data_IF_124294998475
#
_entry.id   IF_124294998475
#
_cell.length_a   1.000
_cell.length_b   1.000
_cell.length_c   1.000
_cell.angle_alpha   90.00
_cell.angle_beta   90.00
_cell.angle_gamma   90.00
#
_symmetry.space_group_name_H-M   'P 1'
#
loop_
_entity.id
_entity.type
_entity.pdbx_description
1 polymer ?
#
# COMPACT_ATOMS: atom_id res chain seq x y z
N UNK A 1 -17.90 -10.15 -10.13
CA UNK A 1 -17.33 -9.40 -8.65
C UNK A 1 -17.47 -10.79 -7.95
N UNK A 2 -16.10 -10.90 -6.98
CA UNK A 2 -15.69 -11.96 -6.27
C UNK A 2 -16.78 -11.41 -4.67
N UNK A 3 -17.36 -12.36 -4.04
CA UNK A 3 -17.87 -12.12 -2.99
C UNK A 3 -16.82 -11.92 -1.88
N UNK A 4 -15.93 -11.89 -1.84
CA UNK A 4 -14.76 -11.58 -0.81
C UNK A 4 -14.17 -10.22 -0.79
N UNK A 5 -14.40 -9.79 -2.45
CA UNK A 5 -14.24 -8.41 -3.12
C UNK A 5 -12.67 -8.55 -3.33
N UNK A 6 -11.96 -10.00 -3.10
CA UNK A 6 -10.37 -10.36 -3.50
C UNK A 6 -10.81 -11.44 -4.73
N UNK A 7 -10.03 -11.52 -5.41
CA UNK A 7 -9.80 -12.61 -6.82
C UNK A 7 -8.80 -14.14 -6.03
N UNK A 8 -9.57 -14.05 -4.59
CA UNK A 8 -8.82 -15.66 -4.16
C UNK A 8 -10.27 -16.22 -3.46
N UNK A 9 -9.97 -17.71 -3.02
CA UNK A 9 -10.30 -18.67 -2.67
C UNK A 9 -10.72 -18.46 -1.24
N UNK A 10 -10.03 -18.16 -0.32
CA UNK A 10 -9.99 -17.59 1.27
C UNK A 10 -8.98 -16.29 1.68
N UNK A 11 -9.73 -15.45 2.29
CA UNK A 11 -9.47 -14.43 2.45
C UNK A 11 -8.79 -14.38 4.47
N UNK A 12 -8.08 -13.60 4.53
CA UNK A 12 -8.03 -13.47 6.35
C UNK A 12 -7.15 -12.37 6.54
N UNK A 13 -8.26 -11.70 7.36
CA UNK A 13 -8.39 -10.23 7.60
C UNK A 13 -7.68 -10.38 8.82
N UNK A 14 -6.62 -9.65 9.39
CA UNK A 14 -5.99 -9.32 10.50
C UNK A 14 -6.38 -7.84 11.15
N UNK A 15 -6.72 -7.48 11.91
CA UNK A 15 -7.22 -6.05 12.38
C UNK A 15 -6.52 -5.97 13.49
N UNK A 16 -6.24 -4.83 13.86
CA UNK A 16 -5.62 -3.94 14.75
C UNK A 16 -5.14 -2.25 15.07
N UNK A 17 -4.38 -2.48 16.24
CA UNK A 17 -4.39 -0.47 16.52
C UNK A 17 -2.88 -0.21 15.35
N UNK A 18 -2.35 -1.18 15.55
CA UNK A 18 -0.34 -0.86 14.90
C UNK A 18 -0.46 -1.00 13.74
N UNK A 19 0.47 -0.70 12.95
CA UNK A 19 0.90 -1.20 11.83
C UNK A 19 1.71 -2.28 11.82
N UNK A 20 2.78 -1.69 12.44
CA UNK A 20 4.00 -3.11 12.52
C UNK A 20 3.54 -4.26 13.24
N UNK A 21 3.10 -4.28 14.08
CA UNK A 21 2.37 -5.43 14.98
C UNK A 21 1.30 -6.31 13.60
N UNK A 22 0.37 -5.63 13.13
CA UNK A 22 -0.57 -6.47 11.93
C UNK A 22 0.37 -6.79 10.61
N UNK A 23 1.79 -6.40 10.48
CA UNK A 23 2.51 -6.56 9.62
C UNK A 23 3.41 -7.82 9.65
N UNK A 24 4.00 -8.11 11.54
CA UNK A 24 4.28 -8.90 11.23
C UNK A 24 3.40 -10.54 12.02
N UNK A 25 2.31 -10.01 12.16
CA UNK A 25 0.65 -11.07 12.66
C UNK A 25 0.80 -11.57 11.26
N UNK A 26 0.37 -10.93 10.21
CA UNK A 26 0.01 -11.32 8.77
C UNK A 26 1.15 -11.56 8.01
N UNK A 27 2.28 -12.12 8.46
CA UNK A 27 3.18 -12.63 7.71
C UNK A 27 3.61 -13.71 8.30
N UNK A 28 3.01 -13.87 10.27
CA UNK A 28 2.75 -15.18 10.68
C UNK A 28 1.92 -15.87 10.02
N UNK A 29 0.77 -15.15 9.51
CA UNK A 29 -0.58 -16.33 9.01
C UNK A 29 -0.20 -16.18 8.07
N UNK A 30 0.56 -15.44 6.94
CA UNK A 30 0.65 -16.22 5.56
C UNK A 30 1.89 -17.51 5.81
N UNK A 31 2.83 -17.25 6.73
CA UNK A 31 3.78 -18.43 6.59
C UNK A 31 2.76 -19.84 7.67
N UNK A 32 1.86 -19.86 7.94
CA UNK A 32 0.40 -20.83 8.70
C UNK A 32 -0.21 -21.26 7.37
N UNK A 33 -0.78 -20.65 6.90
CA UNK A 33 -1.29 -20.70 5.70
C UNK A 33 -0.76 -21.46 4.06
N UNK A 34 0.40 -21.21 4.51
CA UNK A 34 1.23 -21.74 3.35
C UNK A 34 1.39 -23.23 3.49
N UNK A 35 1.57 -23.66 5.06
CA UNK A 35 1.59 -24.78 5.38
C UNK A 35 0.42 -25.61 5.67
N UNK A 36 -0.47 -24.98 5.40
CA UNK A 36 -2.08 -26.32 5.27
C UNK A 36 -1.59 -27.02 3.63
N UNK A 37 -2.59 -27.96 4.17
CA UNK A 37 -2.28 -28.94 2.75
C UNK A 37 -3.37 -28.07 1.85
N UNK A 38 -2.72 -27.98 0.29
CA UNK A 38 -3.51 -27.40 -0.32
C UNK A 38 -3.76 -25.96 -0.66
N UNK A 39 -3.20 -25.54 -0.06
CA UNK A 39 -2.96 -24.31 0.20
C UNK A 39 -1.69 -23.61 -1.37
N UNK A 40 -1.90 -22.30 -2.06
CA UNK A 40 -1.64 -22.07 -3.01
C UNK A 40 -1.75 -20.42 -3.26
N UNK A 41 -0.33 -19.99 -3.26
CA UNK A 41 -0.19 -18.84 -3.49
C UNK A 41 -0.42 -17.54 -2.15
N UNK A 42 -0.14 -18.11 -1.33
CA UNK A 42 -0.37 -17.53 -0.15
C UNK A 42 0.68 -16.53 0.01
N UNK A 43 -0.27 -15.02 0.13
CA UNK A 43 0.61 -13.45 0.21
C UNK A 43 -0.38 -12.89 0.90
N UNK A 44 0.75 -11.47 1.68
CA UNK A 44 -0.03 -10.29 1.92
C UNK A 44 -0.16 -9.85 1.33
N UNK A 45 -1.09 -9.00 1.57
CA UNK A 45 -1.52 -8.51 0.21
C UNK A 45 -1.10 -6.75 0.00
N UNK A 46 -0.80 -6.32 0.78
CA UNK A 46 -0.42 -4.96 1.52
C UNK A 46 0.71 -5.13 1.99
N UNK A 47 2.46 -5.77 1.45
CA UNK A 47 3.34 -5.93 2.49
C UNK A 47 4.05 -4.74 2.55
N UNK A 48 4.74 -4.31 3.89
CA UNK A 48 5.44 -3.23 4.39
C UNK A 48 6.69 -3.29 3.37
N UNK A 49 7.59 -2.61 3.20
CA UNK A 49 8.84 -3.00 2.28
C UNK A 49 8.67 -2.03 1.09
N UNK A 50 7.69 -1.39 0.55
CA UNK A 50 7.90 -0.22 -0.58
C UNK A 50 9.53 0.48 -0.15
N UNK A 51 9.95 0.89 -1.53
CA UNK A 51 10.88 1.85 -1.68
C UNK A 51 10.89 2.98 -0.96
N UNK A 52 10.81 4.59 0.00
CA UNK A 52 10.48 5.16 0.83
C UNK A 52 11.87 6.21 0.71
N UNK A 53 11.71 7.35 -0.27
CA UNK A 53 12.13 8.25 -0.24
C UNK A 53 11.85 9.40 0.78
N UNK A 54 12.53 9.59 1.66
CA UNK A 54 11.46 10.78 2.77
C UNK A 54 12.95 12.06 2.71
N UNK A 55 12.05 13.14 2.24
CA UNK A 55 13.09 14.61 2.32
C UNK A 55 12.32 15.30 3.61
N UNK A 56 12.92 15.95 4.33
CA UNK A 56 12.39 16.34 5.39
C UNK A 56 13.13 17.92 5.37
N UNK A 57 12.65 18.80 5.31
CA UNK A 57 13.01 20.29 5.11
C UNK A 57 13.49 21.16 6.28
N UNK A 58 14.60 21.31 6.67
CA UNK A 58 15.20 22.10 7.95
C UNK A 58 14.72 23.53 7.69
N UNK A 59 14.01 23.73 8.78
CA UNK A 59 13.45 25.13 8.80
C UNK A 59 14.31 26.02 8.90
N UNK A 60 15.34 25.96 9.84
CA UNK A 60 16.41 26.70 10.29
C UNK A 60 17.35 26.56 8.84
N UNK A 61 17.47 25.84 8.35
CA UNK A 61 18.70 26.44 6.82
C UNK A 61 17.81 27.19 6.13
N UNK A 62 16.32 26.68 5.86
CA UNK A 62 15.83 27.15 4.55
C UNK A 62 15.75 28.72 5.45
N UNK A 63 15.37 29.23 6.38
CA UNK A 63 15.31 30.86 6.94
C UNK A 63 16.62 31.09 6.87
N UNK A 64 18.11 31.09 7.04
CA UNK A 64 18.84 31.20 6.82
C UNK A 64 19.45 31.25 5.23
N UNK A 65 18.86 30.63 4.14
CA UNK A 65 18.70 30.87 2.89
C UNK A 65 17.78 32.20 2.20
N UNK A 66 16.66 32.51 3.44
CA UNK A 66 15.32 33.33 2.90
C UNK A 66 14.36 32.02 1.85
N UNK A 67 14.79 30.93 1.91
CA UNK A 67 13.63 29.69 0.98
C UNK A 67 12.34 29.78 1.86
N UNK A 68 11.57 29.94 1.30
CA UNK A 68 9.96 29.37 1.44
C UNK A 68 9.87 27.61 1.66
N UNK A 69 9.43 26.85 2.26
CA UNK A 69 9.08 25.73 2.63
C UNK A 69 8.19 25.34 1.12
N UNK A 70 7.53 25.89 0.80
CA UNK A 70 6.47 25.94 -0.36
C UNK A 70 7.58 26.08 -1.79
N UNK A 71 8.37 27.29 -1.92
CA UNK A 71 9.48 27.61 -3.47
C UNK A 71 9.80 25.86 -3.73
N UNK A 72 10.37 25.32 -2.51
CA UNK A 72 11.13 23.53 -2.01
C UNK A 72 10.23 22.61 -3.07
N UNK A 73 9.06 22.82 -1.69
CA UNK A 73 8.11 21.62 -2.78
C UNK A 73 7.53 22.39 -4.08
N UNK A 74 7.01 23.01 -4.15
CA UNK A 74 6.70 23.19 -5.58
C UNK A 74 7.72 22.66 -7.10
N UNK A 75 9.38 23.64 -6.56
CA UNK A 75 10.24 22.63 -7.29
C UNK A 75 10.76 21.21 -6.94
N UNK A 76 10.15 20.27 -6.30
CA UNK A 76 10.30 19.12 -5.95
C UNK A 76 9.62 18.59 -7.42
N UNK A 77 8.05 19.22 -6.80
CA UNK A 77 6.62 18.43 -7.56
C UNK A 77 7.09 18.97 -9.11
N UNK A 78 7.36 20.20 -9.19
CA UNK A 78 8.03 20.29 -10.97
C UNK A 78 8.95 19.19 -11.18
N UNK A 79 9.94 18.64 -10.71
CA UNK A 79 11.40 18.38 -10.74
C UNK A 79 10.67 16.59 -11.17
N UNK A 80 9.52 16.01 -10.29
CA UNK A 80 9.50 14.75 -10.10
C UNK A 80 8.10 14.25 -10.51
N UNK A 81 6.99 15.31 -10.59
CA UNK A 81 5.69 14.58 -11.08
C UNK A 81 5.43 15.68 -12.22
N UNK A 82 6.42 17.00 -12.95
CA UNK A 82 6.22 17.24 -13.92
C UNK A 82 4.78 18.68 -13.40
N UNK A 83 5.48 19.56 -13.87
CA UNK A 83 4.98 21.02 -13.64
C UNK A 83 3.75 21.24 -15.39
N UNK A 84 2.46 21.48 -15.72
CA UNK A 84 2.12 21.90 -16.60
C UNK A 84 2.21 23.01 -17.12
N UNK A 85 2.74 23.38 -17.66
CA UNK A 85 3.41 25.05 -18.24
C UNK A 85 2.58 25.55 -19.55
N UNK A 86 1.93 24.69 -20.37
CA UNK A 86 1.04 25.06 -21.57
C UNK A 86 0.03 24.40 -22.09
N UNK A 87 -0.40 24.26 -23.44
CA UNK A 87 -1.21 23.27 -24.02
C UNK A 87 -0.57 23.70 -25.70
N UNK A 88 -0.56 22.50 -26.59
CA UNK A 88 -0.71 22.80 -27.85
C UNK A 88 -2.02 21.78 -28.44
N UNK A 89 -2.26 23.13 -29.14
CA UNK A 89 -3.50 22.46 -30.33
C UNK A 89 -3.33 22.00 -31.44
N UNK A 90 -3.87 20.91 -31.95
CA UNK A 90 -3.82 20.18 -32.70
C UNK A 90 -5.33 19.46 -33.90
N UNK A 91 -6.05 20.90 -34.45
CA UNK A 91 -7.57 20.43 -34.37
C UNK A 91 -8.04 20.79 -33.60
N UNK A 92 -8.96 19.72 -33.05
CA UNK A 92 -10.03 19.41 -32.15
C UNK A 92 -9.10 18.47 -31.35
N UNK A 93 -7.80 18.07 -31.07
CA UNK A 93 -6.97 17.39 -30.08
C UNK A 93 -6.24 18.59 -29.16
N UNK A 94 -6.37 18.73 -27.72
CA UNK A 94 -5.50 19.74 -26.79
C UNK A 94 -4.56 18.48 -25.93
N UNK A 95 -3.37 19.07 -26.17
CA UNK A 95 -2.09 18.36 -25.84
C UNK A 95 -1.65 19.21 -24.60
N UNK A 96 -1.50 18.42 -22.92
CA UNK A 96 -0.86 19.37 -22.09
C UNK A 96 0.92 19.02 -22.47
N UNK A 97 1.56 20.16 -21.91
CA UNK A 97 2.66 20.57 -22.49
C UNK A 97 3.28 20.62 -21.28
N UNK A 98 4.09 19.91 -20.26
CA UNK A 98 4.80 19.42 -18.69
C UNK A 98 6.48 19.52 -18.91
N UNK A 99 6.83 20.42 -18.34
CA UNK A 99 8.12 20.30 -17.68
C UNK A 99 8.83 19.42 -16.69
N UNK A 100 9.15 18.72 -17.03
CA UNK A 100 10.08 17.53 -15.36
C UNK A 100 11.65 17.36 -16.12
N UNK A 101 12.40 17.01 -14.49
CA UNK A 101 13.62 16.02 -15.21
C UNK A 101 13.30 15.30 -15.76
N UNK A 102 14.91 15.30 -16.67
CA UNK A 102 14.96 13.96 -17.72
C UNK A 102 14.87 13.15 -16.50
N UNK A 103 14.37 11.79 -17.30
CA UNK A 103 14.42 10.01 -17.06
C UNK A 103 15.68 9.68 -15.88
N UNK A 104 16.75 10.07 -16.89
CA UNK A 104 18.06 9.32 -16.17
C UNK A 104 18.12 10.37 -14.50
N UNK A 105 18.03 11.33 -14.48
CA UNK A 105 17.97 12.23 -13.27
C UNK A 105 16.96 12.10 -12.32
N UNK A 106 15.67 11.35 -12.48
CA UNK A 106 14.88 11.13 -11.73
C UNK A 106 14.73 9.63 -11.13
N UNK A 107 15.50 8.49 -11.70
CA UNK A 107 16.21 7.19 -11.56
C UNK A 107 16.65 6.96 -10.40
N UNK A 108 17.75 7.82 -10.22
CA UNK A 108 18.62 8.02 -9.35
C UNK A 108 18.43 8.77 -7.92
N UNK A 109 18.60 7.86 -7.16
CA UNK A 109 17.95 8.66 -6.20
C UNK A 109 18.99 9.64 -5.20
N UNK A 110 20.49 9.02 -5.73
CA UNK A 110 21.92 9.95 -5.33
C UNK A 110 21.12 11.35 -5.55
N UNK A 111 20.54 11.29 -7.26
CA UNK A 111 20.67 12.62 -7.10
C UNK A 111 19.91 14.04 -7.13
N UNK A 112 18.58 13.07 -6.53
CA UNK A 112 17.92 13.87 -5.72
C UNK A 112 18.65 14.87 -4.71
N UNK A 113 19.68 14.15 -3.97
CA UNK A 113 19.95 15.13 -2.66
C UNK A 113 21.11 16.22 -3.95
N UNK A 114 21.15 16.30 -5.26
CA UNK A 114 22.25 17.15 -5.86
C UNK A 114 21.11 18.30 -6.58
N UNK A 115 19.25 17.89 -6.81
CA UNK A 115 18.54 18.73 -6.93
C UNK A 115 19.09 20.72 -7.03
N UNK A 116 19.02 21.34 -7.91
CA UNK A 116 19.60 22.77 -7.87
C UNK A 116 18.40 23.41 -7.24
N UNK A 117 18.19 24.35 -6.71
CA UNK A 117 17.46 25.35 -6.01
C UNK A 117 18.11 27.07 -6.17
N UNK A 118 17.38 27.79 -6.48
CA UNK A 118 17.50 29.22 -6.68
C UNK A 118 17.23 29.59 -5.49
N UNK A 119 17.98 30.25 -4.31
CA UNK A 119 17.93 31.25 -3.31
C UNK A 119 17.21 32.64 -3.89
N UNK A 120 16.40 33.37 -3.77
CA UNK A 120 16.01 34.65 -3.88
C UNK A 120 16.86 35.99 -4.06
N UNK A 121 17.82 35.60 -3.04
CA UNK A 121 19.44 36.54 -3.52
C UNK A 121 20.50 36.00 -4.63
N UNK A 122 19.49 34.87 -5.36
CA UNK A 122 20.24 34.52 -6.76
C UNK A 122 21.36 33.40 -6.13
N UNK A 123 21.70 32.83 -5.69
CA UNK A 123 22.61 31.67 -4.95
C UNK A 123 21.76 30.78 -5.50
N UNK A 124 22.95 29.32 -6.30
CA UNK A 124 22.49 28.27 -6.13
C UNK A 124 23.03 27.52 -5.29
N UNK A 125 22.13 26.64 -4.82
CA UNK A 125 22.06 25.80 -3.54
C UNK A 125 21.78 24.22 -3.86
N UNK A 126 21.82 23.31 -3.27
CA UNK A 126 21.39 21.74 -3.41
C UNK A 126 20.65 21.49 -2.67
N UNK A 127 19.79 20.43 -2.94
CA UNK A 127 18.35 19.93 -2.03
C UNK A 127 19.25 19.46 -0.62
N UNK A 128 20.15 18.51 -0.68
CA UNK A 128 20.80 19.10 0.54
C UNK A 128 21.53 20.04 1.94
N UNK A 129 21.20 20.72 1.10
CA UNK A 129 22.27 22.16 1.74
C UNK A 129 20.74 22.53 2.78
N UNK A 130 19.37 22.31 2.43
CA UNK A 130 18.34 22.18 2.91
C UNK A 130 17.44 21.73 3.73
N UNK A 131 17.77 20.07 3.39
CA UNK A 131 17.04 19.24 3.83
C UNK A 131 17.99 17.73 4.09
N UNK A 132 17.19 16.98 4.98
CA UNK A 132 18.05 15.67 5.54
C UNK A 132 17.16 14.80 4.57
N UNK A 133 17.51 14.06 3.71
CA UNK A 133 17.54 12.99 2.49
C UNK A 133 17.86 11.32 3.37
N UNK A 134 16.78 10.55 3.22
CA UNK A 134 16.73 9.12 3.70
C UNK A 134 15.71 8.61 2.88
N UNK A 135 16.71 7.47 2.34
CA UNK A 135 16.59 6.04 2.36
C UNK A 135 15.46 5.05 3.03
N UNK A 136 14.19 4.73 2.54
CA UNK A 136 13.30 3.56 4.18
C UNK A 136 12.88 2.96 3.32
N UNK A 137 12.15 2.04 4.26
CA UNK A 137 10.89 1.48 3.89
C UNK A 137 9.74 1.68 3.73
N UNK A 138 8.70 2.21 3.09
CA UNK A 138 7.12 2.58 3.32
C UNK A 138 6.31 1.46 3.31
N UNK A 139 5.64 2.33 3.56
CA UNK A 139 3.76 1.46 3.26
C UNK A 139 3.15 2.21 2.04
N UNK A 140 3.19 1.98 0.73
CA UNK A 140 2.46 2.24 0.33
C UNK A 140 0.83 2.14 0.06
N UNK A 141 0.05 1.33 0.71
CA UNK A 141 -1.06 1.39 0.81
C UNK A 141 -1.11 0.90 2.32
N UNK A 142 -2.49 1.64 2.96
CA UNK A 142 -2.39 1.12 4.57
C UNK A 142 -4.22 0.62 4.20
N UNK A 143 -4.69 -0.42 4.89
CA UNK A 143 -5.93 -1.22 4.59
C UNK A 143 -6.95 -0.83 5.61
N UNK A 144 -7.91 -0.44 5.59
CA UNK A 144 -9.11 -0.31 6.49
C UNK A 144 -10.46 -0.71 6.03
N UNK A 145 -11.25 -1.45 6.85
CA UNK A 145 -12.29 -1.88 7.12
C UNK A 145 -13.15 -1.41 8.32
N UNK A 146 -14.66 -1.05 8.42
CA UNK A 146 -15.11 -0.12 8.80
C UNK A 146 -14.84 0.41 10.37
N UNK A 147 -14.14 1.76 9.65
CA UNK A 147 -13.11 2.64 10.23
C UNK A 147 -12.02 1.64 10.85
N UNK A 148 -11.49 0.64 10.66
CA UNK A 148 -10.81 -0.04 11.21
C UNK A 148 -9.54 -0.30 10.49
N UNK A 149 -8.18 -0.64 11.12
CA UNK A 149 -6.66 -1.04 10.06
C UNK A 149 -6.93 -2.25 10.06
N UNK A 150 -6.42 -2.73 8.78
CA UNK A 150 -6.73 -4.21 8.65
C UNK A 150 -5.00 -4.81 8.12
N UNK A 151 -4.75 -6.22 7.89
CA UNK A 151 -3.71 -6.11 6.77
C UNK A 151 -4.64 -7.67 6.38
N UNK A 152 -3.98 -8.08 4.91
CA UNK A 152 -5.15 -9.55 4.24
C UNK A 152 -3.74 -10.00 3.65
N UNK A 153 -3.81 -11.34 4.61
CA UNK A 153 -3.27 -12.52 3.38
C UNK A 153 -4.78 -13.44 2.53
N UNK A 154 -4.10 -13.27 1.31
CA UNK A 154 -5.47 -14.04 0.29
C UNK A 154 -4.49 -15.80 0.21
N UNK A 155 -5.31 -16.92 -0.09
CA UNK A 155 -4.78 -17.97 -0.72
C UNK A 155 -5.43 -18.07 -1.69
N UNK A 156 -5.26 -19.43 -2.54
CA UNK A 156 -6.21 -20.49 -3.22
C UNK A 156 -6.09 -21.44 -2.95
N UNK A 157 -7.15 -22.73 -2.83
CA UNK A 157 -7.21 -23.78 -2.49
C UNK A 157 -6.87 -24.51 -3.90
N UNK A 158 -5.86 -25.88 -4.60
CA UNK A 158 -5.84 -26.35 -4.77
C UNK A 158 -6.69 -27.40 -5.23
N UNK A 159 -6.92 -27.52 -6.94
CA UNK A 159 -7.65 -28.56 -6.78
C UNK A 159 -7.85 -29.56 -6.08
N UNK A 160 -9.12 -30.37 -6.25
CA UNK A 160 -9.20 -31.43 -5.42
C UNK A 160 -9.36 -31.75 -3.99
N UNK A 161 -9.23 -30.24 -3.56
CA UNK A 161 -9.35 -29.92 -1.81
C UNK A 161 -10.87 -29.47 -1.39
N UNK A 162 -11.51 -29.72 -0.44
CA UNK A 162 -12.75 -29.30 -0.33
C UNK A 162 -12.21 -28.24 0.73
N UNK A 163 -13.43 -26.77 0.44
CA UNK A 163 -12.74 -25.79 0.59
C UNK A 163 -13.24 -25.51 2.22
N UNK A 164 -14.41 -26.26 2.61
CA UNK A 164 -15.09 -26.39 3.94
C UNK A 164 -13.66 -26.82 4.76
N UNK A 165 -13.20 -28.09 4.52
CA UNK A 165 -12.30 -28.65 5.39
C UNK A 165 -10.92 -27.69 5.43
N UNK A 166 -10.37 -27.62 4.10
CA UNK A 166 -9.50 -26.71 4.05
C UNK A 166 -9.68 -25.34 5.29
N UNK A 167 -10.63 -24.31 4.97
CA UNK A 167 -10.95 -23.56 5.80
C UNK A 167 -10.88 -24.29 7.88
N UNK A 168 -11.66 -25.68 7.91
CA UNK A 168 -11.37 -26.15 9.08
C UNK A 168 -9.92 -26.35 9.79
N UNK A 169 -8.76 -26.76 8.82
CA UNK A 169 -7.61 -27.20 8.71
C UNK A 169 -7.23 -25.63 9.29
N UNK A 170 -7.19 -24.87 8.56
CA UNK A 170 -6.80 -23.06 8.23
C UNK A 170 -6.68 -22.41 9.68
N UNK A 171 -8.64 -23.04 10.53
CA UNK A 171 -8.41 -21.87 11.41
C UNK A 171 -7.68 -22.92 12.73
N UNK A 172 -8.06 -24.41 12.53
CA UNK A 172 -7.05 -25.10 13.60
C UNK A 172 -5.31 -24.43 13.81
N UNK A 173 -4.92 -24.41 12.83
CA UNK A 173 -3.53 -24.29 12.20
C UNK A 173 -2.78 -22.72 12.51
N UNK A 174 -4.28 -21.69 12.68
CA UNK A 174 -4.29 -20.41 13.03
C UNK A 174 -4.25 -20.03 14.66
N UNK A 175 -4.85 -20.60 15.36
CA UNK A 175 -4.94 -20.96 16.50
C UNK A 175 -3.61 -21.63 17.22
N UNK A 176 -3.29 -22.49 17.25
CA UNK A 176 -2.46 -23.40 17.47
C UNK A 176 -1.12 -22.70 17.03
N UNK A 177 -0.61 -22.06 15.89
CA UNK A 177 1.14 -21.95 15.36
C UNK A 177 0.81 -19.84 15.53
N UNK A 178 -0.17 -19.10 15.12
CA UNK A 178 -0.61 -17.76 15.25
C UNK A 178 -0.11 -17.26 16.65
N UNK A 179 0.52 -16.49 17.11
CA UNK A 179 0.29 -15.37 18.40
C UNK A 179 0.29 -13.88 17.94
N UNK A 180 -1.27 -13.70 18.08
CA UNK A 180 -1.34 -12.40 17.78
C UNK A 180 -0.67 -11.47 18.33
N UNK A 181 -0.32 -9.98 18.24
CA UNK A 181 -0.34 -9.31 18.94
C UNK A 181 -1.23 -8.77 20.12
N UNK A 182 -1.14 -8.26 21.16
CA UNK A 182 -2.28 -7.66 21.84
C UNK A 182 -3.07 -6.70 21.22
N UNK A 183 -4.81 -6.99 21.31
CA UNK A 183 -5.50 -6.02 20.54
C UNK A 183 -5.93 -6.82 19.20
N UNK A 184 -4.80 -7.06 18.96
CA UNK A 184 -5.10 -8.05 17.45
C UNK A 184 -6.25 -9.11 17.18
N UNK A 185 -6.92 -9.15 16.07
CA UNK A 185 -7.84 -10.36 15.63
C UNK A 185 -7.95 -10.98 14.30
N UNK A 186 -8.55 -12.13 14.10
CA UNK A 186 -8.59 -12.36 12.80
C UNK A 186 -9.83 -12.67 12.34
N UNK A 187 -10.16 -12.23 11.16
CA UNK A 187 -10.92 -12.79 10.63
C UNK A 187 -10.97 -14.02 8.94
N UNK A 188 -11.52 -14.72 9.24
CA UNK A 188 -11.01 -15.60 8.03
C UNK A 188 -12.57 -16.14 7.11
N UNK A 189 -12.68 -15.43 6.00
CA UNK A 189 -13.74 -15.36 5.13
C UNK A 189 -13.18 -16.21 3.78
N UNK A 190 -14.10 -16.97 3.16
CA UNK A 190 -14.20 -17.97 1.84
C UNK A 190 -15.17 -17.43 1.28
N UNK A 191 -15.00 -17.65 0.20
CA UNK A 191 -15.69 -17.89 -1.24
C UNK A 191 -16.52 -18.68 -1.21
N UNK A 192 -16.45 -19.96 -1.25
CA UNK A 192 -17.36 -20.94 -0.53
C UNK A 192 -18.50 -20.29 0.45
N UNK A 193 -18.02 -19.54 1.93
CA UNK A 193 -19.08 -19.73 3.10
C UNK A 193 -19.97 -18.55 2.54
N UNK A 194 -19.44 -17.51 1.62
CA UNK A 194 -20.10 -16.03 1.07
C UNK A 194 -20.99 -16.62 0.12
N UNK A 195 -20.71 -17.50 -0.42
CA UNK A 195 -21.56 -18.18 -1.91
C UNK A 195 -22.80 -18.79 -0.97
N UNK A 196 -23.05 -19.50 -0.49
CA UNK A 196 -23.66 -20.35 0.89
C UNK A 196 -24.65 -19.36 1.89
N UNK A 197 -24.30 -17.87 2.09
CA UNK A 197 -25.23 -17.20 2.39
C UNK A 197 -26.19 -16.28 1.90
N UNK A 198 -24.90 -16.17 0.59
CA UNK A 198 -26.13 -15.92 -0.50
C UNK A 198 -27.14 -16.10 -1.11
N UNK A 199 -27.05 -17.84 -1.04
CA UNK A 199 -27.75 -18.69 -1.72
C UNK A 199 -29.35 -18.91 -0.63
N UNK A 200 -28.12 -18.66 1.09
CA UNK A 200 -29.35 -19.02 1.91
C UNK A 200 -30.00 -17.76 1.80
N UNK A 201 -30.25 -16.51 1.95
CA UNK A 201 -30.48 -15.48 2.29
C UNK A 201 -31.72 -15.04 0.61
N UNK A 202 -31.26 -15.51 -0.54
CA UNK A 202 -31.83 -15.94 -1.64
C UNK A 202 -32.84 -16.70 -1.59
N UNK A 203 -33.29 -17.46 -0.48
CA UNK A 203 -34.41 -18.56 -0.32
C UNK A 203 -35.14 -18.20 1.01
N UNK A 204 -34.69 -17.79 1.74
CA UNK A 204 -35.22 -16.77 2.71
C UNK A 204 -36.11 -15.75 2.46
N UNK A 205 -35.35 -14.95 1.61
CA UNK A 205 -36.15 -13.56 0.60
C UNK A 205 -37.53 -14.11 -0.29
N UNK A 206 -37.06 -15.01 -1.12
CA UNK A 206 -38.32 -15.83 -2.04
C UNK A 206 -39.39 -16.51 -0.97
N UNK A 207 -39.28 -17.17 0.51
CA UNK A 207 -40.31 -17.79 1.37
C UNK A 207 -40.82 -16.73 1.71
N UNK A 208 -40.40 -15.48 1.91
CA UNK A 208 -41.41 -14.28 2.08
C UNK A 208 -41.65 -13.62 1.44
N UNK A 209 -42.06 -13.65 0.34
CA UNK A 209 -42.90 -12.51 -0.85
C UNK A 209 -43.42 -13.77 -1.31
#
# INVERSE_FOLDING_TARGET
ETVTGYPADVVVSIFGPQLDALDRDAQAVALALARVPGARDAQVLAPPGAPELSIRLNYARLALHGLAPGDVLDTLQAAYEGLAVGQVYHGASVTPVAIMLAPEHRRDISQVAKLPLRAPDGRNLELRDIADISVGQGRYKILHSGGRRLQTVTANIARGHDSREFVERLRKRLSEDVKLAPGNYIVVDSAAEAQRQAQHDLIWNALLA
#
